data_IF_485768370708
#
_entry.id   IF_485768370708
#
_cell.length_a   1.000
_cell.length_b   1.000
_cell.length_c   1.000
_cell.angle_alpha   90.00
_cell.angle_beta   90.00
_cell.angle_gamma   90.00
#
_symmetry.space_group_name_H-M   'P 1'
#
loop_
_entity.id
_entity.type
_entity.pdbx_description
1 polymer ?
#
# COMPACT_ATOMS: atom_id res chain seq x y z
N UNK A 1 -9.22 17.68 -16.17
CA UNK A 1 -10.08 17.64 -14.63
C UNK A 1 -9.87 19.05 -14.25
N UNK A 2 -10.83 19.47 -13.89
CA UNK A 2 -11.48 20.94 -13.17
C UNK A 2 -10.54 21.44 -12.54
N UNK A 3 -9.66 22.66 -12.45
CA UNK A 3 -8.64 23.52 -11.60
C UNK A 3 -9.32 23.16 -10.04
N UNK A 4 -10.67 23.38 -9.93
CA UNK A 4 -11.50 23.40 -8.50
C UNK A 4 -11.03 21.68 -7.62
N UNK A 5 -11.64 20.64 -9.19
CA UNK A 5 -11.05 18.99 -8.53
C UNK A 5 -9.96 18.90 -7.79
N UNK A 6 -8.95 19.24 -8.63
CA UNK A 6 -7.38 19.25 -8.17
C UNK A 6 -6.92 19.68 -6.78
N UNK A 7 -7.54 21.00 -6.56
CA UNK A 7 -7.20 22.16 -5.79
C UNK A 7 -8.23 21.52 -4.47
N UNK A 8 -9.40 20.49 -4.10
CA UNK A 8 -9.75 19.97 -3.18
C UNK A 8 -9.04 18.54 -3.10
N UNK A 9 -8.97 17.52 -3.98
CA UNK A 9 -8.01 16.59 -3.83
C UNK A 9 -6.45 17.23 -3.09
N UNK A 10 -5.56 18.27 -3.48
CA UNK A 10 -4.68 18.65 -2.52
C UNK A 10 -4.89 18.73 -1.25
N UNK A 11 -5.83 19.63 -0.99
CA UNK A 11 -6.06 19.99 0.35
C UNK A 11 -6.64 18.72 1.23
N UNK A 12 -7.47 17.57 0.73
CA UNK A 12 -7.96 16.71 1.20
C UNK A 12 -6.06 15.48 1.64
N UNK A 13 -5.25 15.67 0.65
CA UNK A 13 -4.27 14.83 1.05
C UNK A 13 -3.51 15.74 2.10
N UNK A 14 -3.32 16.73 1.99
CA UNK A 14 -2.70 17.49 2.63
C UNK A 14 -3.35 17.25 4.28
N UNK A 15 -4.52 17.60 4.32
CA UNK A 15 -5.10 17.31 5.66
C UNK A 15 -4.82 16.00 6.19
N UNK A 16 -5.60 14.85 5.34
CA UNK A 16 -4.90 13.82 5.64
C UNK A 16 -3.27 13.35 6.18
N UNK A 17 -2.90 13.77 5.51
CA UNK A 17 -1.01 13.61 5.92
C UNK A 17 -0.57 14.21 6.99
N UNK A 18 -0.59 15.77 7.23
CA UNK A 18 -0.48 16.28 8.12
C UNK A 18 -1.18 16.41 9.23
N UNK A 19 -2.31 16.05 9.52
CA UNK A 19 -2.94 16.11 10.80
C UNK A 19 -3.81 14.61 10.75
N UNK A 20 -4.73 13.77 10.40
CA UNK A 20 -4.81 12.72 10.94
C UNK A 20 -4.83 11.38 10.59
N UNK A 21 -3.46 11.46 10.17
CA UNK A 21 -2.30 10.14 9.99
C UNK A 21 -1.59 10.00 11.60
N UNK A 22 -1.30 11.09 11.99
CA UNK A 22 -1.01 11.26 13.67
C UNK A 22 -2.08 10.74 14.84
N UNK A 23 -3.45 10.46 14.30
CA UNK A 23 -4.07 10.89 15.52
C UNK A 23 -4.28 9.02 15.90
N UNK A 24 -4.05 9.23 16.91
CA UNK A 24 -3.69 7.69 18.00
C UNK A 24 -5.25 6.84 17.67
N UNK A 25 -5.78 6.78 16.72
CA UNK A 25 -7.05 5.90 16.31
C UNK A 25 -7.41 5.50 15.26
N UNK A 26 -6.64 4.15 14.87
CA UNK A 26 -6.72 3.85 13.55
C UNK A 26 -8.49 3.64 12.54
N UNK A 27 -9.45 3.70 13.28
CA UNK A 27 -10.56 3.75 13.33
C UNK A 27 -11.18 5.22 12.79
N UNK A 28 -10.47 6.12 13.09
CA UNK A 28 -10.39 8.07 12.58
C UNK A 28 -10.12 7.53 11.42
N UNK A 29 -8.66 7.45 11.22
CA UNK A 29 -7.68 7.21 9.90
C UNK A 29 -8.28 6.50 8.76
N UNK A 30 -8.90 5.07 9.26
CA UNK A 30 -9.75 4.39 7.84
C UNK A 30 -10.74 4.91 7.80
N UNK A 31 -11.87 5.75 8.82
CA UNK A 31 -12.95 6.31 8.37
C UNK A 31 -12.50 7.52 7.61
N UNK A 32 -11.64 8.24 7.61
CA UNK A 32 -11.02 9.38 7.23
C UNK A 32 -11.26 9.35 6.09
N UNK A 33 -10.48 8.32 5.55
CA UNK A 33 -9.66 7.50 4.04
C UNK A 33 -11.27 7.49 3.37
N UNK A 34 -12.14 6.71 3.84
CA UNK A 34 -13.41 6.14 3.29
C UNK A 34 -14.60 7.15 3.15
N UNK A 35 -14.35 8.17 4.01
CA UNK A 35 -14.94 9.54 3.49
C UNK A 35 -14.46 10.32 2.13
N UNK A 36 -12.95 10.27 2.30
CA UNK A 36 -12.25 11.30 0.92
C UNK A 36 -12.02 9.73 -0.19
N UNK A 37 -12.98 8.99 -0.19
CA UNK A 37 -13.41 8.21 -1.45
C UNK A 37 -12.20 6.89 -1.71
N UNK A 38 -11.40 6.46 -0.77
CA UNK A 38 -10.81 5.37 -0.67
C UNK A 38 -11.63 3.71 -0.24
N UNK A 39 -11.54 2.95 -0.98
CA UNK A 39 -12.05 1.33 -0.18
C UNK A 39 -11.39 0.68 0.21
N UNK A 40 -12.16 0.75 1.78
CA UNK A 40 -10.99 -0.22 2.56
C UNK A 40 -12.39 -1.15 3.21
N UNK A 41 -11.85 -2.12 3.23
CA UNK A 41 -12.47 -3.39 3.86
C UNK A 41 -12.23 -3.81 5.14
N UNK A 42 -12.94 -4.36 5.51
CA UNK A 42 -13.73 -4.71 7.64
C UNK A 42 -12.08 -5.39 8.29
N UNK A 43 -12.18 -4.94 8.97
CA UNK A 43 -10.99 -5.27 9.97
C UNK A 43 -9.72 -5.19 9.16
N UNK A 44 -9.83 -4.25 8.25
CA UNK A 44 -8.44 -3.93 8.11
C UNK A 44 -8.21 -2.49 9.17
N UNK A 45 -6.60 -2.42 8.95
CA UNK A 45 -6.26 -1.64 9.76
C UNK A 45 -5.26 -0.10 8.98
N UNK A 46 -4.89 0.32 9.47
CA UNK A 46 -3.98 1.45 8.94
C UNK A 46 -3.14 2.13 10.26
N UNK A 47 -2.03 1.80 10.22
CA UNK A 47 -1.48 2.73 11.26
C UNK A 47 -0.73 4.44 11.46
N UNK A 48 -0.45 4.62 11.97
CA UNK A 48 -0.12 6.03 12.00
C UNK A 48 1.22 6.70 11.35
N UNK A 49 1.25 7.88 10.99
CA UNK A 49 2.83 8.23 10.12
C UNK A 49 2.81 7.79 8.92
N UNK A 50 1.77 7.53 8.24
CA UNK A 50 1.91 7.19 6.48
C UNK A 50 1.36 8.35 5.77
N UNK A 51 2.07 8.05 4.85
CA UNK A 51 1.93 9.21 3.79
C UNK A 51 1.19 8.15 2.36
N UNK A 52 -0.34 8.72 1.99
CA UNK A 52 -1.32 8.81 0.80
C UNK A 52 -1.45 9.56 0.18
N UNK A 53 -0.71 9.68 -0.73
CA UNK A 53 -0.96 10.20 -2.33
C UNK A 53 -1.99 10.20 -3.10
N UNK A 54 -3.08 10.58 -3.42
CA UNK A 54 -4.24 10.52 -4.12
C UNK A 54 -5.22 9.28 -3.63
N UNK A 55 -5.77 9.72 -2.13
CA UNK A 55 -6.77 8.58 -1.40
C UNK A 55 -7.82 7.98 -2.41
N UNK A 56 -8.20 8.71 -3.67
CA UNK A 56 -9.34 8.18 -4.27
C UNK A 56 -9.13 7.40 -5.23
N UNK A 57 -7.97 6.51 -5.14
CA UNK A 57 -7.38 5.64 -5.79
C UNK A 57 -6.85 4.63 -5.33
N UNK A 58 -7.08 4.43 -3.90
CA UNK A 58 -6.79 3.42 -2.80
C UNK A 58 -7.77 2.26 -2.36
N UNK A 59 -7.40 1.11 -3.18
CA UNK A 59 -8.64 0.19 -2.23
C UNK A 59 -7.54 -0.73 -1.75
N UNK A 60 -8.28 -1.15 -0.47
CA UNK A 60 -7.62 -2.16 0.23
C UNK A 60 -8.71 -3.05 0.84
N UNK A 61 -8.54 -4.41 0.60
CA UNK A 61 -9.49 -5.31 0.75
C UNK A 61 -9.83 -5.57 2.62
N UNK A 62 -9.87 -6.75 2.98
CA UNK A 62 -10.39 -7.65 4.31
C UNK A 62 -9.29 -7.62 5.08
N UNK A 63 -9.45 -7.81 6.60
CA UNK A 63 -8.43 -8.43 7.09
C UNK A 63 -7.00 -8.00 6.88
N UNK A 64 -6.77 -6.68 6.48
CA UNK A 64 -5.48 -6.21 5.77
C UNK A 64 -4.48 -5.53 6.68
N UNK A 65 -3.72 -5.51 6.95
CA UNK A 65 -2.63 -4.56 8.01
C UNK A 65 -1.44 -3.31 7.64
N UNK A 66 -1.78 -2.29 7.24
CA UNK A 66 -0.54 -1.26 7.03
C UNK A 66 0.14 -0.63 7.98
N UNK A 67 1.33 -1.14 8.62
CA UNK A 67 2.04 -0.60 9.47
C UNK A 67 2.66 0.49 9.65
N UNK A 68 3.08 1.53 10.36
CA UNK A 68 3.27 2.74 10.43
C UNK A 68 4.55 3.31 9.58
N UNK A 69 4.15 4.32 8.84
CA UNK A 69 5.17 5.30 8.35
C UNK A 69 5.22 4.44 6.99
N UNK A 70 4.39 4.08 6.65
CA UNK A 70 4.40 3.25 4.89
C UNK A 70 3.70 4.42 3.92
N UNK A 71 4.49 4.63 3.25
CA UNK A 71 4.12 5.64 1.96
C UNK A 71 3.62 4.65 0.84
N UNK A 72 1.79 4.49 0.67
CA UNK A 72 1.24 4.68 -0.95
C UNK A 72 0.84 6.02 -1.70
N UNK A 73 1.88 6.33 -2.82
CA UNK A 73 1.53 7.27 -3.24
C UNK A 73 0.72 6.44 -4.55
N UNK A 74 -0.69 6.25 -4.46
CA UNK A 74 -1.39 5.90 -5.42
C UNK A 74 -1.81 6.91 -6.51
N UNK A 75 -0.76 7.57 -7.67
CA UNK A 75 -1.09 7.98 -8.43
C UNK A 75 -1.77 7.46 -9.91
N UNK A 76 -1.09 5.78 -9.82
CA UNK A 76 -1.52 5.30 -11.05
C UNK A 76 -2.56 4.32 -10.50
N UNK A 77 -2.87 4.26 -8.78
CA UNK A 77 -4.09 3.47 -8.37
C UNK A 77 -2.88 2.58 -7.61
N UNK A 78 -3.61 2.01 -6.14
CA UNK A 78 -3.51 0.87 -5.59
C UNK A 78 -4.20 0.18 -5.42
N UNK A 79 -4.37 -1.20 -5.72
CA UNK A 79 -5.21 -1.79 -5.29
C UNK A 79 -4.43 -3.21 -3.98
N UNK A 80 -4.88 -3.77 -3.05
CA UNK A 80 -4.37 -4.56 -2.05
C UNK A 80 -5.55 -5.60 -1.61
N UNK A 81 -4.71 -6.83 -1.32
CA UNK A 81 -6.04 -7.93 -1.67
C UNK A 81 -6.71 -8.13 0.16
N UNK A 82 -7.28 -8.87 0.18
CA UNK A 82 -7.45 -9.22 1.58
C UNK A 82 -6.14 -10.34 2.53
N UNK A 83 -5.97 -10.22 3.93
CA UNK A 83 -5.59 -10.73 4.84
C UNK A 83 -3.68 -10.51 4.27
N UNK A 84 -3.42 -9.38 3.65
CA UNK A 84 -2.47 -8.88 3.39
C UNK A 84 -1.66 -8.14 4.72
N UNK A 85 -0.42 -8.15 4.69
CA UNK A 85 0.51 -7.38 5.93
C UNK A 85 1.59 -6.74 5.26
N UNK A 86 1.54 -5.42 5.12
CA UNK A 86 2.66 -4.57 4.88
C UNK A 86 3.41 -4.12 6.28
N UNK A 87 4.69 -4.12 6.14
CA UNK A 87 5.28 -3.73 7.40
C UNK A 87 5.86 -2.28 7.73
N UNK A 88 6.34 -2.01 8.40
CA UNK A 88 6.45 -0.61 8.49
C UNK A 88 7.65 -0.07 7.57
N UNK A 89 7.55 1.37 7.44
CA UNK A 89 8.41 1.90 6.28
C UNK A 89 8.36 1.02 4.82
N UNK A 90 7.50 0.55 4.79
CA UNK A 90 7.27 0.26 3.07
C UNK A 90 6.90 1.39 2.09
N UNK A 91 7.24 1.13 1.10
CA UNK A 91 6.71 1.89 0.14
C UNK A 91 6.24 1.48 -1.30
N UNK A 92 4.99 2.00 -1.70
CA UNK A 92 4.47 1.62 -2.73
C UNK A 92 3.75 2.62 -3.44
N UNK A 93 5.09 2.51 -4.70
CA UNK A 93 4.76 4.11 -5.55
C UNK A 93 4.27 3.71 -6.58
N UNK A 94 3.39 3.81 -7.45
CA UNK A 94 2.52 3.77 -8.77
C UNK A 94 2.86 4.96 -9.20
N UNK A 95 3.75 5.84 -9.08
CA UNK A 95 3.94 7.02 -10.00
C UNK A 95 5.51 7.27 -10.25
N UNK A 96 5.62 7.59 -11.80
CA UNK A 96 6.72 8.11 -11.86
C UNK A 96 7.17 9.34 -13.43
N UNK A 97 8.26 8.76 -13.82
CA UNK A 97 8.01 10.32 -14.73
C UNK A 97 8.91 9.13 -15.91
N UNK A 98 8.48 9.37 -16.99
CA UNK A 98 9.06 8.59 -18.02
C UNK A 98 10.74 9.50 -18.41
N UNK A 99 11.96 8.93 -17.78
CA UNK A 99 12.95 8.87 -18.43
C UNK A 99 14.04 9.52 -19.35
N UNK A 100 12.79 9.10 -20.67
CA UNK A 100 13.26 8.67 -21.76
C UNK A 100 12.24 10.01 -22.53
N UNK A 101 11.39 10.83 -21.89
CA UNK A 101 10.66 11.61 -22.41
C UNK A 101 11.41 13.43 -22.26
N UNK A 102 11.58 13.69 -23.66
CA UNK A 102 12.07 15.22 -23.60
C UNK A 102 11.52 16.17 -22.61
N UNK A 103 9.98 16.05 -22.21
CA UNK A 103 9.30 16.58 -21.51
C UNK A 103 8.97 16.30 -19.90
N UNK A 104 10.02 15.39 -19.69
CA UNK A 104 9.76 14.35 -18.44
C UNK A 104 8.49 14.43 -18.01
N UNK A 105 7.62 13.34 -18.89
CA UNK A 105 6.34 13.49 -18.58
C UNK A 105 6.04 12.67 -17.05
N UNK A 106 4.93 12.65 -16.65
CA UNK A 106 4.62 11.52 -15.49
C UNK A 106 4.02 10.27 -16.10
N UNK A 107 4.78 9.03 -15.74
CA UNK A 107 4.48 7.65 -16.06
C UNK A 107 3.93 6.98 -14.57
N UNK A 108 2.52 7.04 -14.67
CA UNK A 108 1.60 6.70 -13.30
C UNK A 108 1.07 5.20 -14.19
N UNK A 109 1.00 3.92 -13.25
CA UNK A 109 0.92 2.34 -13.42
C UNK A 109 0.10 1.99 -12.72
N UNK A 110 -1.16 1.28 -12.17
CA UNK A 110 -1.16 0.84 -11.36
C UNK A 110 -0.81 -0.53 -10.33
N UNK A 111 -0.69 -0.31 -8.92
CA UNK A 111 -0.19 -1.54 -8.36
C UNK A 111 -0.88 -2.75 -7.92
N UNK A 112 -0.85 -3.79 -8.01
CA UNK A 112 -1.91 -4.49 -7.59
C UNK A 112 -0.96 -5.72 -6.90
N UNK A 113 -1.24 -6.07 -5.34
CA UNK A 113 -0.95 -6.83 -4.38
C UNK A 113 -2.16 -7.78 -4.04
N UNK A 114 -2.20 -8.82 -4.42
CA UNK A 114 -2.69 -9.78 -4.35
C UNK A 114 -3.04 -10.38 -3.17
N UNK A 115 -4.07 -11.08 -2.54
CA UNK A 115 -4.46 -12.20 -1.07
C UNK A 115 -3.54 -12.51 -0.64
N UNK A 116 -3.66 -12.87 0.89
CA UNK A 116 -2.23 -13.18 1.53
C UNK A 116 -0.85 -13.19 1.72
N UNK A 117 -0.44 -11.60 0.95
CA UNK A 117 0.75 -11.33 0.79
C UNK A 117 1.45 -10.96 1.67
N UNK A 118 2.78 -10.69 2.29
CA UNK A 118 3.26 -10.47 3.00
C UNK A 118 4.53 -9.46 2.49
N UNK A 119 4.39 -8.23 2.70
CA UNK A 119 5.73 -7.49 2.53
C UNK A 119 6.37 -6.88 3.50
N UNK A 120 7.96 -7.40 3.35
CA UNK A 120 8.89 -7.44 4.42
C UNK A 120 9.28 -5.54 4.93
N UNK A 121 9.75 -5.13 5.94
CA UNK A 121 10.03 -3.83 6.39
C UNK A 121 11.05 -3.18 5.64
N UNK A 122 10.86 -1.88 5.25
CA UNK A 122 11.45 -0.71 4.61
C UNK A 122 11.54 -1.50 3.00
N UNK A 123 10.60 -2.41 2.41
CA UNK A 123 10.24 -2.80 0.87
C UNK A 123 9.59 -1.62 0.10
N UNK A 124 10.27 -1.65 -1.06
CA UNK A 124 10.06 -0.65 -1.89
C UNK A 124 9.28 -1.31 -3.51
N UNK A 125 7.59 -1.39 -3.72
CA UNK A 125 7.28 -1.86 -4.66
C UNK A 125 6.74 -0.44 -5.63
N UNK A 126 7.28 -0.75 -7.04
CA UNK A 126 7.52 0.69 -7.94
C UNK A 126 6.49 0.43 -8.96
N UNK A 127 6.14 1.13 -9.72
CA UNK A 127 4.88 1.56 -10.70
C UNK A 127 4.33 -0.33 -11.82
N UNK A 128 3.25 -0.26 -11.67
CA UNK A 128 3.18 -1.31 -12.70
C UNK A 128 3.25 -2.36 -12.22
N UNK A 129 3.77 -3.31 -11.14
CA UNK A 129 4.02 -4.46 -10.39
C UNK A 129 3.02 -4.85 -9.93
N UNK A 130 2.42 -6.42 -10.41
CA UNK A 130 1.40 -7.14 -9.56
C UNK A 130 2.60 -8.20 -8.28
N UNK A 131 1.75 -8.26 -7.25
CA UNK A 131 2.47 -8.98 -6.46
C UNK A 131 1.40 -10.15 -6.29
N UNK A 132 1.87 -11.35 -6.40
CA UNK A 132 1.40 -12.63 -6.65
C UNK A 132 0.27 -12.57 -5.18
N UNK A 133 -0.77 -13.77 -5.43
CA UNK A 133 -1.45 -13.97 -4.16
C UNK A 133 -0.18 -15.40 -3.12
N UNK A 134 -0.15 -14.67 -1.90
CA UNK A 134 0.86 -15.88 -1.03
C UNK A 134 2.13 -15.18 -1.00
N UNK A 135 2.81 -14.49 -2.47
CA UNK A 135 3.86 -13.90 -1.98
C UNK A 135 4.34 -13.57 -0.90
N UNK A 136 5.91 -13.40 -1.10
CA UNK A 136 6.65 -12.70 0.10
C UNK A 136 7.51 -11.75 -0.37
N UNK A 137 7.36 -10.49 -0.16
CA UNK A 137 8.61 -9.47 -0.26
C UNK A 137 9.48 -9.29 1.18
N UNK A 138 10.83 -9.97 0.91
CA UNK A 138 11.77 -9.56 1.73
C UNK A 138 12.27 -8.09 1.96
N UNK A 139 12.71 -7.80 3.48
CA UNK A 139 12.97 -6.57 3.77
C UNK A 139 13.95 -5.87 3.27
N UNK A 140 13.26 -4.72 2.71
CA UNK A 140 14.46 -3.93 2.04
C UNK A 140 14.58 -3.96 0.60
N UNK A 141 13.74 -4.90 0.18
CA UNK A 141 13.51 -5.26 -1.29
C UNK A 141 13.54 -4.16 -2.12
N UNK A 142 13.95 -4.40 -3.63
CA UNK A 142 13.18 -3.13 -4.62
C UNK A 142 12.70 -4.23 -5.84
N UNK A 143 11.43 -4.11 -5.55
CA UNK A 143 10.42 -5.12 -6.46
C UNK A 143 10.26 -4.10 -7.96
N UNK A 144 10.66 -4.34 -9.00
CA UNK A 144 10.61 -3.75 -10.26
C UNK A 144 9.71 -4.24 -11.44
N UNK A 145 9.58 -5.37 -10.90
CA UNK A 145 8.69 -6.76 -11.89
C UNK A 145 7.61 -7.58 -11.11
N UNK A 146 6.55 -8.19 -11.98
CA UNK A 146 5.70 -8.73 -11.15
C UNK A 146 6.42 -9.62 -10.38
N UNK A 147 5.39 -10.05 -9.60
CA UNK A 147 6.12 -11.80 -8.61
C UNK A 147 5.20 -12.40 -8.79
N UNK A 148 5.01 -13.77 -8.66
CA UNK A 148 4.47 -15.22 -9.19
C UNK A 148 4.23 -15.40 -7.74
N UNK A 149 2.73 -15.49 -7.45
CA UNK A 149 1.93 -16.82 -6.80
C UNK A 149 2.93 -17.21 -5.36
N UNK A 150 2.85 -17.38 -4.34
CA UNK A 150 3.62 -17.66 -2.96
C UNK A 150 5.14 -18.22 -3.02
N UNK A 151 5.49 -16.83 -4.39
CA UNK A 151 7.36 -16.94 -4.75
C UNK A 151 7.67 -15.98 -3.25
N UNK A 152 9.17 -15.71 -2.70
CA UNK A 152 9.64 -15.48 -1.96
C UNK A 152 10.40 -14.51 -2.76
N UNK A 153 10.83 -13.21 -2.78
CA UNK A 153 11.45 -12.23 -3.48
C UNK A 153 12.50 -11.35 -2.42
N UNK A 154 13.62 -10.99 -2.97
CA UNK A 154 14.61 -10.59 -2.11
C UNK A 154 15.64 -9.95 -3.06
N UNK A 155 16.15 -8.39 -2.16
CA UNK A 155 17.06 -8.05 -2.88
C UNK A 155 16.81 -6.69 -3.69
N UNK A 156 17.89 -6.02 -4.22
CA UNK A 156 17.68 -4.76 -5.18
C UNK A 156 18.73 -4.83 -6.28
N UNK A 157 17.82 -5.10 -7.87
CA UNK A 157 16.55 -5.25 -8.01
C UNK A 157 15.87 -6.66 -6.97
N UNK A 158 14.55 -7.01 -6.95
CA UNK A 158 14.47 -8.15 -6.14
C UNK A 158 14.64 -9.47 -7.12
N UNK A 159 14.76 -10.52 -6.63
CA UNK A 159 14.30 -11.96 -7.63
C UNK A 159 13.76 -12.99 -6.93
N UNK A 160 13.44 -13.80 -7.33
CA UNK A 160 12.83 -15.36 -6.32
C UNK A 160 14.47 -15.76 -5.96
N UNK A 161 14.17 -15.75 -4.20
CA UNK A 161 14.74 -16.42 -3.63
C UNK A 161 14.26 -18.12 -2.73
N UNK A 162 13.15 -18.42 -3.16
CA UNK A 162 12.38 -19.16 -2.37
C UNK A 162 11.01 -19.34 -2.77
N UNK A 163 10.52 -20.17 -1.85
CA UNK A 163 8.70 -20.51 -2.94
C UNK A 163 8.27 -21.00 -1.10
N UNK A 164 6.81 -20.03 -0.82
CA UNK A 164 6.28 -20.25 0.04
C UNK A 164 4.93 -21.31 0.39
N UNK A 165 5.25 -21.68 1.41
CA UNK A 165 4.01 -22.71 1.82
C UNK A 165 2.57 -22.10 1.08
N UNK A 166 1.57 -23.03 0.64
CA UNK A 166 0.68 -23.08 -0.44
C UNK A 166 -0.73 -22.88 0.67
N UNK A 167 -0.41 -23.65 1.73
CA UNK A 167 -1.57 -23.95 2.81
C UNK A 167 -1.89 -22.21 3.71
N UNK A 168 -2.43 -21.13 3.05
CA UNK A 168 -2.97 -20.33 3.23
C UNK A 168 -3.83 -19.68 4.16
N UNK A 169 -4.35 -20.43 5.25
CA UNK A 169 -6.18 -19.88 6.02
C UNK A 169 -6.11 -18.76 7.10
N UNK A 170 -4.82 -18.20 7.46
CA UNK A 170 -4.92 -17.20 8.81
C UNK A 170 -5.75 -15.78 8.01
N UNK A 171 -6.19 -15.30 9.44
CA UNK A 171 -6.53 -13.91 9.36
C UNK A 171 -5.07 -13.22 9.69
N UNK A 172 -5.02 -12.08 8.79
CA UNK A 172 -3.89 -10.92 9.49
C UNK A 172 -3.99 -10.47 10.79
N UNK A 173 -5.22 -10.10 11.06
CA UNK A 173 -6.09 -9.36 12.55
C UNK A 173 -6.83 -10.17 13.20
N UNK A 174 -6.52 -11.50 13.39
CA UNK A 174 -7.42 -12.19 14.22
C UNK A 174 -7.20 -11.94 16.00
N UNK A 175 -6.49 -11.66 16.05
CA UNK A 175 -6.37 -11.13 17.74
C UNK A 175 -6.85 -9.84 18.11
N UNK A 176 -7.65 -9.92 19.02
CA UNK A 176 -8.39 -8.17 19.97
C UNK A 176 -7.27 -7.47 20.63
N UNK A 177 -6.39 -8.47 20.99
CA UNK A 177 -5.44 -7.45 21.99
C UNK A 177 -4.64 -5.78 21.02
N UNK A 178 -4.90 -5.35 20.46
CA UNK A 178 -3.94 -4.64 19.57
C UNK A 178 -5.26 -3.58 19.19
N UNK A 179 -6.26 -3.08 20.09
CA UNK A 179 -7.11 -1.93 20.58
C UNK A 179 -6.31 -0.89 21.21
N UNK A 180 -6.24 0.33 20.16
CA UNK A 180 -6.41 1.71 20.09
C UNK A 180 -5.42 2.33 20.55
N UNK A 181 -4.41 2.03 20.48
CA UNK A 181 -3.11 3.04 20.62
C UNK A 181 -1.77 3.25 19.76
N UNK A 182 -2.19 2.66 18.31
CA UNK A 182 -1.16 2.56 17.37
C UNK A 182 -1.39 3.57 16.68
#
# INVERSE_FOLDING_TARGET
MNHLKIILMSLICYFYNNIVTYIPSHLIRKYCLIMFGSKIGHHTRIDMCGYIGRVTKLNIGNNTHINRGCILQAFGGITIGNNVSISHRCNIISGGHDVNSPTFEGDHQPIVICDYVWIGVGATILKGVKIGKGAVVAAGAVVTRDVPDYAIVGGIPAKIIGERNHDLNYRCLSSRRWLLLQ
#
